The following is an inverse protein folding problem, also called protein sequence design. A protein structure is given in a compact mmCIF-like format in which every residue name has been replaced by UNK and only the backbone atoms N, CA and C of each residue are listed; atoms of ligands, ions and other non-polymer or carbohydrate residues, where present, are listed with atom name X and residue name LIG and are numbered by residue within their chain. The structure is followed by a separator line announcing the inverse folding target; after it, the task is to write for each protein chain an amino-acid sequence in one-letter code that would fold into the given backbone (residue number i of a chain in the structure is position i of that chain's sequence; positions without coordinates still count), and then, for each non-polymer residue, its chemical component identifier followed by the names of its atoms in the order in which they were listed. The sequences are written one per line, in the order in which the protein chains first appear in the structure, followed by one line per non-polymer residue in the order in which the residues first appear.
data_IF_568873580049
#
_entry.id   IF_568873580049
#
_cell.length_a   1.000
_cell.length_b   1.000
_cell.length_c   1.000
_cell.angle_alpha   90.00
_cell.angle_beta   90.00
_cell.angle_gamma   90.00
#
_symmetry.space_group_name_H-M   'P 1'
#
loop_
_entity.id
_entity.type
_entity.pdbx_description
1 polymer ?
#
# COMPACT_ATOMS: atom_id res chain seq x y z
N UNK A 1 29.78 -16.38 0.11
CA UNK A 1 29.44 -15.47 -0.58
C UNK A 1 28.53 -15.08 -0.47
N UNK A 2 27.86 -14.74 0.59
CA UNK A 2 26.36 -14.91 0.93
C UNK A 2 25.90 -13.62 2.16
N UNK A 3 26.42 -12.02 2.40
CA UNK A 3 26.11 -10.86 2.97
C UNK A 3 25.91 -9.80 2.38
N UNK A 4 26.06 -9.48 0.70
CA UNK A 4 25.61 -8.36 0.66
C UNK A 4 24.15 -8.14 -0.05
N UNK A 5 23.73 -9.42 -0.58
CA UNK A 5 22.11 -8.99 -0.47
C UNK A 5 21.08 -8.31 0.10
N UNK A 6 21.18 -8.35 1.96
CA UNK A 6 20.40 -7.62 2.35
C UNK A 6 20.66 -6.53 2.79
N UNK A 7 21.38 -6.10 2.10
CA UNK A 7 22.05 -4.17 2.33
C UNK A 7 21.12 -3.54 1.06
N UNK A 8 20.88 -3.86 0.01
CA UNK A 8 20.62 -3.21 -1.05
C UNK A 8 19.33 -3.13 -0.48
N UNK A 9 18.49 -4.18 -0.24
CA UNK A 9 16.48 -4.13 0.17
C UNK A 9 16.45 -2.51 1.48
N UNK A 10 17.60 -2.53 2.27
CA UNK A 10 17.55 -1.45 3.12
C UNK A 10 17.65 -0.37 2.85
N UNK A 11 18.69 0.36 1.98
CA UNK A 11 18.55 1.32 0.94
C UNK A 11 17.50 1.84 0.58
N UNK A 12 17.19 1.03 -0.04
CA UNK A 12 16.27 1.67 -0.81
C UNK A 12 14.36 1.98 -0.25
N UNK A 13 14.58 1.77 1.23
CA UNK A 13 13.07 1.92 1.79
C UNK A 13 13.56 3.47 2.58
N UNK A 14 14.57 3.86 2.66
CA UNK A 14 15.18 4.94 2.90
C UNK A 14 15.35 6.14 2.32
N UNK A 15 15.08 6.39 1.05
CA UNK A 15 15.26 7.07 -0.10
C UNK A 15 14.38 7.97 -0.64
N UNK A 16 13.12 7.11 -0.24
CA UNK A 16 11.60 7.24 -0.65
C UNK A 16 11.03 8.04 0.12
N UNK A 17 11.13 8.31 1.55
CA UNK A 17 10.29 9.79 1.94
C UNK A 17 10.98 10.62 2.87
N UNK A 18 11.43 11.92 1.97
CA UNK A 18 10.97 13.38 2.45
C UNK A 18 9.84 13.73 2.10
N UNK A 19 9.02 13.13 2.78
CA UNK A 19 7.74 13.59 2.98
C UNK A 19 8.67 14.91 3.64
N UNK A 20 7.66 16.34 3.03
CA UNK A 20 7.86 17.93 3.55
C UNK A 20 6.73 17.82 4.77
N UNK A 21 6.96 17.27 6.17
CA UNK A 21 5.91 17.53 7.23
C UNK A 21 6.19 19.01 7.54
N UNK A 22 5.13 19.25 6.42
CA UNK A 22 4.25 21.08 6.84
C UNK A 22 4.10 20.90 8.42
N UNK A 23 4.33 21.09 9.13
CA UNK A 23 3.89 20.96 10.49
C UNK A 23 2.07 21.67 10.18
N UNK A 24 0.87 20.89 11.07
CA UNK A 24 -0.07 21.35 11.20
C UNK A 24 -0.49 22.80 11.53
N UNK A 25 0.19 23.62 11.73
CA UNK A 25 0.16 24.87 12.41
C UNK A 25 0.42 25.56 11.59
N UNK A 26 1.66 25.80 10.79
CA UNK A 26 1.96 26.35 9.07
C UNK A 26 0.64 26.27 8.32
N UNK A 27 0.03 24.87 8.21
CA UNK A 27 -0.89 24.93 6.95
C UNK A 27 -2.29 25.64 7.54
N UNK A 28 -2.77 26.00 8.66
CA UNK A 28 -3.71 25.90 9.83
C UNK A 28 -3.42 27.91 9.20
N UNK A 29 -2.42 28.27 9.69
CA UNK A 29 -2.00 29.85 9.53
C UNK A 29 -2.21 29.92 8.49
N UNK A 30 -2.09 29.33 6.72
CA UNK A 30 -2.23 30.04 5.71
C UNK A 30 -4.04 29.59 5.61
N UNK A 31 -4.70 28.97 6.03
CA UNK A 31 -5.95 28.51 5.46
C UNK A 31 -6.99 29.22 6.07
N UNK A 32 -6.44 29.87 7.20
CA UNK A 32 -7.05 30.87 8.15
C UNK A 32 -6.84 32.37 7.57
N UNK A 33 -5.96 32.61 6.66
CA UNK A 33 -5.44 34.31 6.05
C UNK A 33 -6.00 33.72 4.66
N UNK A 34 -6.50 32.71 4.28
CA UNK A 34 -7.28 32.44 2.63
C UNK A 34 -8.70 32.76 3.16
N UNK A 35 -9.09 31.86 4.88
CA UNK A 35 -10.38 32.56 4.95
C UNK A 35 -11.14 33.81 5.20
N UNK A 36 -10.19 34.55 5.71
CA UNK A 36 -10.09 36.12 6.30
C UNK A 36 -10.18 36.60 4.41
N UNK A 37 -9.48 36.39 3.41
CA UNK A 37 -9.23 36.81 2.57
C UNK A 37 -10.36 36.82 1.68
N UNK A 38 -11.29 35.62 1.59
CA UNK A 38 -12.23 35.64 1.13
C UNK A 38 -13.63 35.49 1.12
N UNK A 39 -13.87 35.81 2.56
CA UNK A 39 -15.62 36.10 2.91
C UNK A 39 -15.40 36.88 4.08
N UNK A 40 -14.26 37.11 5.16
CA UNK A 40 -14.40 37.87 6.05
C UNK A 40 -14.38 39.54 5.76
N UNK A 41 -15.23 40.32 5.49
CA UNK A 41 -15.33 41.46 5.60
C UNK A 41 -14.64 42.18 6.36
N UNK A 42 -12.99 42.45 5.87
CA UNK A 42 -12.18 43.62 6.57
C UNK A 42 -13.25 44.64 6.91
N UNK A 43 -13.95 44.92 8.06
CA UNK A 43 -14.63 46.39 8.31
C UNK A 43 -13.67 47.67 8.67
N UNK A 44 -13.76 48.18 6.77
CA UNK A 44 -13.57 49.39 7.09
C UNK A 44 -14.03 50.63 7.14
N UNK A 45 -13.56 50.90 8.93
CA UNK A 45 -14.18 51.89 9.44
C UNK A 45 -13.42 53.21 8.90
N UNK A 46 -14.37 53.75 7.93
CA UNK A 46 -13.79 55.09 7.92
C UNK A 46 -14.35 56.02 8.98
N UNK A 47 -12.96 56.80 9.13
CA UNK A 47 -13.38 57.73 10.12
C UNK A 47 -12.93 57.58 11.40
N UNK A 48 -11.94 56.75 12.32
CA UNK A 48 -11.86 56.74 13.53
C UNK A 48 -10.41 55.78 13.80
N UNK A 49 -9.38 56.35 14.30
CA UNK A 49 -8.12 55.84 14.47
C UNK A 49 -8.21 54.90 15.76
N UNK A 50 -9.36 54.33 16.15
CA UNK A 50 -9.58 53.38 17.23
C UNK A 50 -10.31 51.93 16.60
N UNK A 51 -10.27 52.05 15.02
CA UNK A 51 -10.82 50.98 14.10
C UNK A 51 -9.64 49.50 15.10
N UNK A 52 -9.61 48.81 15.74
CA UNK A 52 -9.00 48.03 16.01
C UNK A 52 -10.05 47.07 14.73
N UNK A 53 -9.39 46.49 13.79
CA UNK A 53 -9.55 45.42 12.70
C UNK A 53 -10.60 44.32 13.14
N UNK A 54 -11.74 44.83 12.73
CA UNK A 54 -13.01 44.11 13.61
C UNK A 54 -13.65 43.43 12.51
N UNK A 55 -12.68 41.75 12.31
CA UNK A 55 -13.88 40.89 11.34
C UNK A 55 -15.15 40.45 11.69
N UNK A 56 -15.90 40.93 10.50
CA UNK A 56 -17.52 40.41 10.84
C UNK A 56 -17.92 39.46 9.37
N UNK A 57 -18.40 38.15 10.03
CA UNK A 57 -19.01 37.65 8.82
C UNK A 57 -20.65 37.82 8.80
N UNK A 58 -20.69 38.57 7.75
CA UNK A 58 -22.25 38.78 7.27
C UNK A 58 -23.22 37.99 6.73
N UNK A 59 -22.56 36.81 6.23
CA UNK A 59 -23.52 36.14 5.49
C UNK A 59 -23.14 34.73 6.07
N UNK A 60 -23.44 34.35 7.25
CA UNK A 60 -22.89 33.14 7.82
C UNK A 60 -23.95 31.70 7.31
N UNK A 61 -24.77 31.97 6.80
CA UNK A 61 -25.53 31.30 5.64
C UNK A 61 -24.75 30.74 4.73
N UNK A 62 -24.05 31.77 4.02
CA UNK A 62 -22.75 31.27 2.76
C UNK A 62 -21.56 31.23 3.06
N UNK A 63 -21.45 29.44 2.54
CA UNK A 63 -19.93 28.88 2.74
C UNK A 63 -19.06 29.94 1.94
N UNK A 64 -17.40 29.79 2.86
CA UNK A 64 -16.46 30.60 2.02
C UNK A 64 -15.43 29.80 1.68
N UNK A 65 -15.16 29.90 -0.24
CA UNK A 65 -14.48 28.75 -0.61
C UNK A 65 -12.76 29.68 -0.10
N UNK A 66 -12.45 28.94 0.30
CA UNK A 66 -10.76 29.15 0.14
C UNK A 66 -10.17 27.82 0.07
N UNK A 67 -8.80 28.22 -1.19
CA UNK A 67 -8.03 26.90 -1.55
C UNK A 67 -8.37 25.49 -1.83
N UNK A 68 -10.20 25.99 -2.37
CA UNK A 68 -10.95 24.78 -2.94
C UNK A 68 -11.13 24.13 -2.16
N UNK A 69 -11.50 24.49 -0.92
CA UNK A 69 -12.11 23.94 0.40
C UNK A 69 -13.42 25.18 0.24
N UNK A 70 -14.37 24.69 0.56
CA UNK A 70 -15.54 25.52 1.53
C UNK A 70 -16.04 25.50 2.85
N UNK A 71 -16.26 26.21 3.53
CA UNK A 71 -15.83 26.36 5.37
C UNK A 71 -17.05 26.83 5.59
N UNK A 72 -17.77 26.65 5.75
CA UNK A 72 -19.46 27.17 7.01
C UNK A 72 -18.89 27.29 8.35
N UNK A 73 -20.23 27.89 8.75
CA UNK A 73 -20.45 28.21 10.11
C UNK A 73 -21.17 27.39 10.66
N UNK A 74 -22.23 26.33 9.82
CA UNK A 74 -23.38 26.07 10.41
C UNK A 74 -23.07 24.38 10.37
N UNK A 75 -23.04 23.13 10.59
CA UNK A 75 -22.98 21.91 10.59
C UNK A 75 -24.18 21.83 9.48
N UNK A 76 -25.31 22.26 9.11
CA UNK A 76 -26.22 22.21 7.87
C UNK A 76 -25.82 22.28 6.93
N UNK A 77 -24.60 22.32 6.12
CA UNK A 77 -24.03 22.07 4.74
C UNK A 77 -23.14 21.51 5.12
N UNK A 78 -22.47 20.39 6.06
CA UNK A 78 -22.11 18.94 5.78
C UNK A 78 -22.71 18.28 5.30
N UNK A 79 -22.01 17.32 3.70
CA UNK A 79 -22.50 16.64 3.06
C UNK A 79 -21.84 15.00 3.90
N UNK A 80 -22.90 14.20 3.75
CA UNK A 80 -23.34 12.79 4.87
C UNK A 80 -22.48 11.68 3.60
N UNK A 81 -21.51 12.58 2.67
CA UNK A 81 -21.24 11.10 1.67
C UNK A 81 -19.40 11.57 1.98
N UNK A 82 -19.00 12.70 2.50
CA UNK A 82 -17.52 13.20 2.90
C UNK A 82 -17.09 12.92 4.41
N UNK A 83 -16.19 13.02 4.77
CA UNK A 83 -15.54 13.09 5.80
C UNK A 83 -15.64 14.57 6.45
N UNK A 84 -16.73 14.67 7.80
CA UNK A 84 -17.10 16.49 7.84
C UNK A 84 -16.18 16.51 8.98
N UNK A 85 -15.29 17.67 8.58
CA UNK A 85 -14.21 18.47 9.59
C UNK A 85 -14.55 19.45 10.68
N UNK A 86 -14.88 19.18 11.76
CA UNK A 86 -15.11 20.46 12.85
C UNK A 86 -13.62 20.54 13.60
N UNK A 87 -13.50 22.23 13.59
CA UNK A 87 -12.21 23.10 13.65
C UNK A 87 -13.20 24.26 14.87
N UNK A 88 -12.33 24.03 16.19
CA UNK A 88 -12.70 24.99 17.48
C UNK A 88 -12.39 26.06 17.35
N UNK A 89 -12.44 27.34 16.49
CA UNK A 89 -12.34 28.35 16.28
C UNK A 89 -12.57 29.54 17.35
N UNK A 90 -12.92 28.94 18.43
CA UNK A 90 -13.29 29.98 19.72
C UNK A 90 -12.35 30.19 20.82
N UNK A 91 -11.56 28.88 20.54
CA UNK A 91 -9.99 28.38 21.29
C UNK A 91 -8.92 29.06 20.14
N UNK A 92 -8.95 29.33 19.13
CA UNK A 92 -7.79 29.48 18.33
C UNK A 92 -7.52 31.16 18.38
N UNK A 93 -6.64 31.42 18.63
CA UNK A 93 -6.14 33.09 18.75
C UNK A 93 -6.30 33.68 17.39
N UNK A 94 -6.18 32.95 16.27
CA UNK A 94 -6.82 33.58 15.01
C UNK A 94 -8.02 34.32 14.97
N UNK A 95 -8.83 33.18 15.39
CA UNK A 95 -10.38 33.50 15.19
C UNK A 95 -10.76 34.27 16.38
N UNK A 96 -10.34 34.46 18.01
CA UNK A 96 -11.14 35.09 18.65
C UNK A 96 -11.16 36.04 18.80
N UNK A 97 -10.87 37.40 17.64
CA UNK A 97 -11.86 38.71 17.38
C UNK A 97 -12.84 38.42 16.35
N UNK A 98 -12.76 37.18 15.75
CA UNK A 98 -14.13 37.14 14.42
C UNK A 98 -15.61 37.00 15.64
N UNK A 99 -16.56 37.83 14.76
CA UNK A 99 -18.03 37.96 14.88
C UNK A 99 -18.74 37.84 14.10
N UNK A 100 -19.97 36.93 14.04
CA UNK A 100 -20.99 37.18 13.28
C UNK A 100 -21.93 38.56 13.70
N UNK A 101 -22.50 39.02 12.17
CA UNK A 101 -23.06 40.41 12.19
C UNK A 101 -24.07 40.33 13.63
N UNK A 102 -24.42 39.48 14.05
CA UNK A 102 -25.90 39.84 15.40
C UNK A 102 -24.44 39.71 16.57
N UNK A 103 -23.34 40.10 16.50
CA UNK A 103 -22.43 40.14 17.63
C UNK A 103 -21.81 38.86 18.53
N UNK A 104 -22.30 37.56 17.83
CA UNK A 104 -21.90 36.00 18.13
C UNK A 104 -20.50 36.11 18.20
N UNK A 105 -19.82 35.87 19.08
CA UNK A 105 -18.13 35.13 18.98
C UNK A 105 -18.61 34.07 17.41
N UNK A 106 -17.13 33.93 16.67
CA UNK A 106 -16.95 32.35 15.95
C UNK A 106 -17.27 31.32 17.00
N UNK A 107 -17.21 30.43 17.24
CA UNK A 107 -16.81 29.37 17.99
C UNK A 107 -16.69 27.89 17.02
N UNK A 108 -17.06 27.47 15.89
CA UNK A 108 -16.56 26.60 15.10
C UNK A 108 -16.68 26.67 13.75
N UNK A 109 -15.76 26.44 13.10
CA UNK A 109 -15.96 26.08 11.68
C UNK A 109 -15.68 24.84 10.80
N UNK A 110 -16.80 24.65 10.60
CA UNK A 110 -17.41 23.08 9.34
C UNK A 110 -16.37 23.40 8.36
N UNK A 111 -15.96 22.36 7.76
CA UNK A 111 -15.54 21.65 6.03
C UNK A 111 -15.65 20.52 5.82
N UNK A 112 -15.88 20.25 4.76
CA UNK A 112 -15.85 18.60 3.96
C UNK A 112 -14.38 18.31 3.81
N UNK A 113 -13.63 17.25 3.61
CA UNK A 113 -12.87 16.74 3.49
C UNK A 113 -12.94 15.66 2.02
N UNK A 114 -12.45 14.96 1.40
CA UNK A 114 -12.53 14.15 0.46
C UNK A 114 -12.26 12.94 0.94
N UNK A 115 -13.03 12.14 0.54
CA UNK A 115 -13.33 10.45 1.51
C UNK A 115 -11.56 9.87 1.18
N UNK A 116 -11.21 9.63 2.58
CA UNK A 116 -9.48 9.23 2.70
C UNK A 116 -8.86 10.53 3.11
N UNK A 117 -9.13 11.27 3.12
CA UNK A 117 -8.60 12.71 3.65
C UNK A 117 -8.81 12.71 5.24
N UNK A 118 -7.92 12.96 5.73
CA UNK A 118 -8.09 12.97 7.12
C UNK A 118 -8.44 14.65 8.01
N UNK A 119 -8.85 15.12 8.73
CA UNK A 119 -8.66 16.61 8.97
C UNK A 119 -8.06 17.21 9.67
N UNK A 120 -7.02 18.18 9.56
CA UNK A 120 -5.98 18.65 9.98
C UNK A 120 -6.21 19.57 10.61
N UNK A 121 -6.30 20.68 11.48
CA UNK A 121 -7.09 22.05 11.84
C UNK A 121 -7.71 22.32 10.67
N UNK A 122 -7.59 23.49 10.01
CA UNK A 122 -8.36 24.06 9.11
C UNK A 122 -7.87 23.45 7.58
N UNK A 123 -7.27 22.43 7.31
CA UNK A 123 -7.11 21.77 6.11
C UNK A 123 -7.28 20.23 6.00
N UNK A 124 -7.70 19.92 4.73
CA UNK A 124 -7.45 18.38 4.43
C UNK A 124 -6.13 17.55 4.26
N UNK A 125 -5.97 16.73 5.20
CA UNK A 125 -4.37 16.14 5.13
C UNK A 125 -4.73 14.65 4.00
N UNK A 126 -4.34 14.90 2.87
CA UNK A 126 -3.99 12.82 2.85
C UNK A 126 -3.67 11.96 3.16
N UNK A 127 -4.40 11.18 3.79
CA UNK A 127 -4.47 9.77 4.65
C UNK A 127 -3.33 8.77 3.48
N UNK A 128 -1.99 9.41 3.32
CA UNK A 128 -0.73 8.65 2.64
C UNK A 128 -0.87 6.84 2.66
N UNK A 129 -1.40 6.76 4.13
CA UNK A 129 -0.86 5.34 4.87
C UNK A 129 -1.47 4.20 4.23
N UNK A 130 -2.96 4.29 4.00
CA UNK A 130 -4.34 3.20 3.42
C UNK A 130 -3.76 2.70 2.27
N UNK A 131 -3.19 3.06 1.42
CA UNK A 131 -3.16 2.79 0.05
C UNK A 131 -1.62 2.28 -0.58
N UNK A 132 -0.77 2.93 0.08
CA UNK A 132 0.60 2.39 -0.29
C UNK A 132 0.85 1.38 0.55
N UNK A 133 1.20 1.44 1.97
CA UNK A 133 1.73 0.94 2.87
C UNK A 133 0.72 -0.52 2.95
N UNK A 134 -0.56 -1.04 2.48
CA UNK A 134 -1.06 -1.83 2.97
C UNK A 134 -0.80 -3.01 1.19
N UNK A 135 -0.61 -1.82 0.27
CA UNK A 135 -0.44 -2.67 -1.50
C UNK A 135 1.11 -2.96 -0.59
N UNK A 136 1.80 -2.60 -0.20
CA UNK A 136 3.52 -2.87 0.37
C UNK A 136 3.44 -3.95 0.91
N UNK A 137 2.75 -4.52 2.03
CA UNK A 137 2.49 -5.01 2.79
C UNK A 137 2.16 -6.46 2.13
N UNK A 138 0.75 -6.18 1.54
CA UNK A 138 0.29 -7.46 0.82
C UNK A 138 1.44 -8.13 -0.08
N UNK A 139 1.78 -7.47 -1.12
CA UNK A 139 3.16 -7.71 -1.81
C UNK A 139 4.31 -8.28 -0.96
N UNK A 140 4.33 -8.27 -0.09
CA UNK A 140 5.81 -8.86 0.73
C UNK A 140 5.19 -10.08 0.83
N UNK A 141 3.73 -10.04 1.75
CA UNK A 141 3.32 -11.39 2.26
C UNK A 141 3.39 -11.92 1.02
N UNK A 142 2.84 -12.17 0.27
CA UNK A 142 2.81 -12.76 -1.70
C UNK A 142 3.91 -12.83 -2.03
N UNK A 143 4.67 -12.43 -1.82
CA UNK A 143 6.32 -12.96 -2.64
C UNK A 143 6.61 -14.02 -1.27
N UNK A 144 6.89 -13.90 -0.08
CA UNK A 144 6.88 -14.58 0.87
C UNK A 144 6.36 -15.86 0.82
N UNK A 145 5.11 -15.94 0.95
CA UNK A 145 4.28 -16.98 0.26
C UNK A 145 5.04 -17.73 -0.69
N UNK A 146 4.99 -17.14 -2.25
CA UNK A 146 5.56 -17.76 -3.36
C UNK A 146 6.94 -18.11 -3.16
N UNK A 147 7.81 -17.62 -2.32
CA UNK A 147 9.01 -18.17 -2.24
C UNK A 147 9.18 -19.31 -1.01
N UNK A 148 8.38 -19.66 -0.60
CA UNK A 148 7.93 -20.92 0.67
C UNK A 148 7.81 -21.78 -0.20
N UNK A 149 6.36 -21.51 -1.49
CA UNK A 149 5.89 -22.61 -2.34
C UNK A 149 7.46 -23.24 -3.60
N UNK A 150 7.88 -22.10 -3.85
CA UNK A 150 9.17 -22.77 -4.29
C UNK A 150 10.22 -23.39 -3.48
N UNK A 151 10.91 -23.06 -2.36
CA UNK A 151 11.46 -23.94 -1.80
C UNK A 151 10.36 -25.54 -1.59
N UNK A 152 9.98 -25.62 -1.60
CA UNK A 152 8.81 -26.92 -0.91
C UNK A 152 9.02 -27.54 -2.11
N UNK A 153 8.47 -27.35 -3.34
CA UNK A 153 8.22 -27.58 -4.36
C UNK A 153 9.94 -27.93 -5.18
N UNK A 154 10.96 -27.02 -4.87
CA UNK A 154 12.13 -27.76 -4.99
C UNK A 154 12.90 -29.34 -3.93
N UNK A 155 12.22 -29.27 -3.09
CA UNK A 155 12.51 -29.91 -1.93
C UNK A 155 11.91 -31.57 -2.50
N UNK A 156 10.49 -31.17 -2.81
CA UNK A 156 9.39 -32.45 -3.43
C UNK A 156 10.47 -33.09 -4.88
N UNK A 157 10.98 -31.95 -5.47
CA UNK A 157 11.48 -32.49 -6.71
C UNK A 157 12.17 -33.02 -6.45
N UNK A 158 14.05 -32.77 -6.00
CA UNK A 158 15.06 -33.40 -5.68
C UNK A 158 14.94 -34.53 -4.67
N UNK A 159 13.69 -35.04 -4.11
CA UNK A 159 13.70 -36.59 -3.69
C UNK A 159 12.88 -37.11 -4.56
N UNK A 160 11.86 -36.83 -5.34
CA UNK A 160 11.47 -37.76 -6.28
C UNK A 160 12.77 -38.19 -7.26
N UNK A 161 13.56 -37.09 -7.95
CA UNK A 161 14.54 -37.34 -8.58
C UNK A 161 15.40 -38.56 -7.33
N UNK A 162 16.16 -37.88 -6.63
CA UNK A 162 16.09 -39.78 -5.60
C UNK A 162 15.73 -40.84 -5.72
N UNK A 163 14.51 -40.67 -5.59
CA UNK A 163 14.00 -42.19 -5.73
C UNK A 163 14.06 -42.69 -6.87
N UNK A 164 14.19 -41.65 -7.92
CA UNK A 164 13.73 -42.79 -9.28
C UNK A 164 15.49 -42.88 -9.60
N UNK A 165 16.44 -42.30 -8.93
CA UNK A 165 17.70 -43.27 -8.84
C UNK A 165 17.64 -44.36 -8.75
N UNK A 166 17.49 -44.18 -7.18
CA UNK A 166 17.24 -45.37 -6.28
C UNK A 166 16.62 -46.83 -7.68
N UNK A 167 15.54 -46.41 -7.75
CA UNK A 167 14.62 -47.61 -8.37
C UNK A 167 15.35 -47.87 -9.52
N UNK A 168 15.84 -47.05 -10.64
CA UNK A 168 16.84 -47.65 -11.99
C UNK A 168 17.92 -48.42 -11.23
N UNK A 169 18.83 -48.05 -10.22
CA UNK A 169 20.09 -49.02 -9.79
C UNK A 169 19.43 -50.35 -9.48
N UNK A 170 18.26 -50.28 -8.47
CA UNK A 170 17.58 -51.86 -7.97
C UNK A 170 17.22 -52.21 -9.24
N UNK A 171 16.43 -51.88 -10.28
CA UNK A 171 15.87 -52.79 -11.92
C UNK A 171 17.16 -53.13 -12.51
N UNK A 172 18.15 -52.52 -12.27
CA UNK A 172 19.75 -52.22 -12.86
C UNK A 172 20.24 -53.98 -12.30
N UNK A 173 19.92 -53.92 -10.78
CA UNK A 173 20.81 -55.39 -10.30
C UNK A 173 20.02 -56.38 -10.56
N UNK A 174 18.32 -56.50 -10.31
CA UNK A 174 17.59 -57.61 -10.37
C UNK A 174 18.07 -57.94 -12.02
N UNK A 175 18.25 -56.73 -12.81
CA UNK A 175 18.39 -57.32 -14.74
C UNK A 175 19.28 -58.09 -14.50
N UNK A 176 20.84 -57.80 -14.15
CA UNK A 176 21.89 -59.04 -13.88
C UNK A 176 21.46 -60.26 -13.20
N UNK A 177 20.73 -60.40 -12.17
CA UNK A 177 20.71 -61.74 -11.34
C UNK A 177 19.52 -62.48 -12.07
N UNK A 178 18.49 -61.72 -12.81
CA UNK A 178 17.70 -62.36 -13.81
C UNK A 178 18.72 -63.06 -14.89
N UNK A 179 19.41 -62.62 -15.54
CA UNK A 179 20.29 -62.78 -16.38
C UNK A 179 21.63 -64.46 -16.21
N UNK A 180 21.72 -64.11 -15.10
CA UNK A 180 22.68 -64.90 -14.13
C UNK A 180 21.35 -66.51 -14.00
N UNK A 181 20.31 -66.22 -13.82
CA UNK A 181 19.87 -67.47 -13.55
C UNK A 181 18.96 -67.93 -14.27
N UNK A 182 19.14 -67.30 -16.16
CA UNK A 182 18.50 -68.36 -17.18
C UNK A 182 19.16 -69.61 -17.56
N UNK A 183 18.51 -70.39 -17.30
CA UNK A 183 18.81 -72.14 -17.27
C UNK A 183 19.69 -71.78 -19.13
N UNK A 184 20.63 -72.61 -19.52
CA UNK A 184 21.24 -72.55 -20.41
C UNK A 184 20.59 -73.70 -21.26
N UNK A 185 19.77 -73.09 -22.27
CA UNK A 185 19.11 -74.66 -23.11
C UNK A 185 20.50 -74.65 -23.79
N UNK A 186 20.81 -75.96 -23.57
CA UNK A 186 21.99 -76.36 -24.71
C UNK A 186 21.35 -76.53 -25.54
N UNK A 187 21.73 -76.06 -26.71
CA UNK A 187 21.03 -76.36 -28.10
C UNK A 187 22.11 -77.37 -28.71
N UNK A 188 21.44 -78.87 -28.20
CA UNK A 188 22.39 -80.04 -28.94
C UNK A 188 22.23 -79.25 -30.35
N UNK A 189 23.64 -79.41 -31.22
CA UNK A 189 24.02 -78.95 -32.62
C UNK A 189 23.72 -80.58 -32.54
N UNK A 190 22.56 -81.12 -33.69
CA UNK A 190 22.08 -82.22 -34.41
C UNK A 190 23.10 -81.55 -35.55
N UNK A 191 24.15 -82.24 -36.00
CA UNK A 191 25.64 -81.92 -36.77
C UNK A 191 24.52 -83.51 -37.96
N UNK A 192 23.60 -82.67 -38.44
CA UNK A 192 23.76 -84.38 -39.72
C UNK A 192 24.89 -84.40 -40.24
N UNK A 193 25.28 -85.40 -40.13
CA UNK A 193 26.29 -86.26 -40.98
C UNK A 193 25.25 -87.03 -41.99
N UNK A 194 25.44 -86.34 -43.30
CA UNK A 194 24.61 -87.11 -45.06
C UNK A 194 26.27 -88.01 -45.28
N UNK A 195 26.10 -88.91 -44.92
CA UNK A 195 27.17 -89.77 -46.12
C UNK A 195 27.27 -89.67 -47.38
N UNK A 196 27.88 -89.39 -48.38
CA UNK A 196 27.69 -89.10 -49.87
C UNK A 196 27.18 -90.44 -50.53
N UNK A 197 26.49 -90.18 -51.44
CA UNK A 197 26.28 -91.50 -52.28
C UNK A 197 27.03 -91.43 -53.74
N UNK A 198 27.66 -92.87 -53.50
CA UNK A 198 28.39 -93.09 -54.88
C UNK A 198 27.40 -93.97 -55.63
N UNK A 199 27.54 -93.04 -57.13
CA UNK A 199 26.87 -93.83 -58.16
C UNK A 199 27.77 -94.49 -58.69
N UNK A 200 28.29 -95.78 -58.87
CA UNK A 200 28.13 -96.73 -60.02
C UNK A 200 27.42 -97.27 -60.97
#
# INVERSE_FOLDING_TARGET
MSKKLGFVFFLAIQLGVNVESSTCDDATALASKAIFANGILRGNIANNRDAIDRFIIVNPNEGINANGIDYWFNKAHLNASMDACEYDAGGDPNFGLVKFANGKLLDTIYFNCARFDSCNGLTCKKHSYMDFDFMIILNVILAFIFFWMLIIFLFVMKNIIYLLNKIDDLRVSMRRLFNLHRPQRQYIQFVDTIPPVNYY
#
